data_IF_913459082334
#
_entry.id   IF_913459082334
#
_cell.length_a   1.000
_cell.length_b   1.000
_cell.length_c   1.000
_cell.angle_alpha   90.00
_cell.angle_beta   90.00
_cell.angle_gamma   90.00
#
_symmetry.space_group_name_H-M   'P 1'
#
loop_
_entity.id
_entity.type
_entity.pdbx_description
1 polymer ?
#
# COMPACT_ATOMS: atom_id res chain seq x y z
N UNK A 1 12.12 48.04 35.89
CA UNK A 1 11.48 48.10 34.57
C UNK A 1 12.61 46.50 33.91
N UNK A 2 14.00 47.01 33.66
CA UNK A 2 14.47 46.69 32.82
C UNK A 2 14.79 45.20 33.45
N UNK A 3 14.72 44.29 34.39
CA UNK A 3 14.91 43.27 35.20
C UNK A 3 13.54 42.56 34.59
N UNK A 4 12.08 42.74 34.54
CA UNK A 4 11.81 42.18 33.81
C UNK A 4 11.23 42.19 32.95
N UNK A 5 11.58 42.87 31.82
CA UNK A 5 12.29 42.35 30.53
C UNK A 5 13.35 41.73 30.04
N UNK A 6 14.13 41.71 30.94
CA UNK A 6 15.29 40.49 30.76
C UNK A 6 15.07 38.89 31.25
N UNK A 7 14.23 38.93 31.97
CA UNK A 7 13.58 37.66 32.57
C UNK A 7 12.38 37.10 31.34
N UNK A 8 12.00 38.20 30.65
CA UNK A 8 10.67 37.37 29.77
C UNK A 8 11.36 37.39 28.08
N UNK A 9 13.00 37.95 28.08
CA UNK A 9 13.59 38.20 26.89
C UNK A 9 14.02 36.49 27.12
N UNK A 10 14.66 36.28 28.70
CA UNK A 10 15.64 34.72 28.43
C UNK A 10 14.40 33.77 28.57
N UNK A 11 13.07 34.00 28.95
CA UNK A 11 12.54 32.57 28.72
C UNK A 11 12.07 32.92 27.53
N UNK A 12 11.96 33.75 26.42
CA UNK A 12 11.65 33.47 25.27
C UNK A 12 12.59 32.47 24.14
N UNK A 13 13.68 33.06 25.15
CA UNK A 13 15.06 32.00 24.62
C UNK A 13 14.92 30.51 24.86
N UNK A 14 14.35 30.64 26.05
CA UNK A 14 14.04 29.14 26.62
C UNK A 14 13.22 28.53 25.69
N UNK A 15 11.95 28.96 25.28
CA UNK A 15 10.99 28.38 24.48
C UNK A 15 11.40 27.80 23.26
N UNK A 16 12.40 28.60 22.38
CA UNK A 16 12.69 28.09 21.08
C UNK A 16 14.33 27.75 21.20
N UNK A 17 14.68 26.95 22.08
CA UNK A 17 15.52 26.21 22.21
C UNK A 17 14.86 24.71 22.57
N UNK A 18 13.43 24.66 22.95
CA UNK A 18 12.44 23.27 22.90
C UNK A 18 12.58 23.49 21.10
N UNK A 19 13.18 23.00 19.96
CA UNK A 19 12.97 23.10 18.60
C UNK A 19 11.42 21.84 18.74
N UNK A 20 10.59 22.81 18.82
CA UNK A 20 9.26 21.95 18.41
C UNK A 20 9.19 22.11 17.06
N UNK A 21 9.85 21.04 16.81
CA UNK A 21 9.74 20.83 14.99
C UNK A 21 8.66 20.17 14.79
N UNK A 22 7.23 20.99 14.22
CA UNK A 22 6.09 20.30 13.61
C UNK A 22 6.40 19.38 12.88
N UNK A 23 5.99 18.25 13.43
CA UNK A 23 6.22 16.40 12.95
C UNK A 23 5.12 16.43 11.92
N UNK A 24 5.47 16.97 10.58
CA UNK A 24 4.44 16.90 9.22
C UNK A 24 4.96 18.27 8.29
N UNK A 25 5.81 19.09 8.69
CA UNK A 25 5.82 20.35 7.19
C UNK A 25 7.48 19.74 6.62
N UNK A 26 8.03 18.80 7.32
CA UNK A 26 9.16 18.40 6.46
C UNK A 26 8.83 17.62 5.29
N UNK A 27 8.67 17.97 3.95
CA UNK A 27 8.76 16.75 2.49
C UNK A 27 9.53 15.65 3.25
N UNK A 28 8.17 14.87 3.00
CA UNK A 28 8.94 13.26 3.41
C UNK A 28 9.63 13.04 2.06
N UNK A 29 10.80 13.39 1.86
CA UNK A 29 11.39 12.28 0.81
C UNK A 29 12.06 11.29 1.15
N UNK A 30 11.00 10.98 0.44
CA UNK A 30 11.21 9.01 -0.23
C UNK A 30 12.86 8.89 -0.99
N UNK A 31 13.34 7.72 0.11
CA UNK A 31 14.56 7.48 -0.53
C UNK A 31 14.81 6.83 -1.70
N UNK A 32 13.47 6.22 -2.31
CA UNK A 32 13.32 5.69 -3.60
C UNK A 32 13.13 6.86 -4.96
N UNK A 33 13.91 7.31 -5.81
CA UNK A 33 14.12 8.50 -6.36
C UNK A 33 13.15 8.05 -8.05
N UNK A 34 13.43 6.59 -8.48
CA UNK A 34 12.56 6.27 -9.29
C UNK A 34 11.84 5.50 -9.28
N UNK A 35 10.84 5.29 -9.91
CA UNK A 35 9.63 4.39 -9.80
C UNK A 35 8.73 3.94 -10.85
N UNK A 36 8.40 2.66 -11.35
CA UNK A 36 7.18 2.29 -12.00
C UNK A 36 6.10 2.50 -11.76
N UNK A 37 5.45 2.71 -11.69
CA UNK A 37 3.87 2.39 -10.94
C UNK A 37 2.38 2.27 -12.10
N UNK A 38 2.60 1.02 -11.65
CA UNK A 38 1.22 0.50 -12.33
C UNK A 38 -0.06 -0.13 -11.75
N UNK A 39 -1.08 -0.43 -12.37
CA UNK A 39 -2.21 -0.68 -11.24
C UNK A 39 -3.24 -1.40 -12.51
N UNK A 40 -3.84 -2.46 -12.00
CA UNK A 40 -5.43 -3.24 -12.50
C UNK A 40 -5.76 -2.34 -13.57
N UNK A 41 -6.38 -1.12 -12.79
CA UNK A 41 -7.16 -0.11 -12.72
C UNK A 41 -6.11 1.15 -13.39
N UNK A 42 -5.53 1.20 -14.38
CA UNK A 42 -4.82 2.10 -14.46
C UNK A 42 -5.43 3.60 -14.81
N UNK A 43 -7.00 3.92 -14.66
CA UNK A 43 -6.86 5.17 -14.60
C UNK A 43 -7.96 5.29 -13.45
N UNK A 44 -7.62 4.61 -12.36
CA UNK A 44 -8.31 4.52 -10.91
C UNK A 44 -7.82 5.97 -10.07
N UNK A 45 -9.05 6.13 -9.64
CA UNK A 45 -8.78 7.60 -9.01
C UNK A 45 -7.50 7.61 -7.79
N UNK A 46 -7.36 6.24 -7.28
CA UNK A 46 -6.07 5.94 -6.42
C UNK A 46 -4.67 6.00 -7.16
N UNK A 47 -4.68 5.29 -8.18
CA UNK A 47 -3.34 5.55 -8.62
C UNK A 47 -3.32 6.69 -9.44
N UNK A 48 -4.27 7.34 -9.78
CA UNK A 48 -3.87 8.87 -10.49
C UNK A 48 -3.32 9.90 -9.34
N UNK A 49 -3.68 9.59 -7.94
CA UNK A 49 -3.57 10.38 -7.14
C UNK A 49 -2.50 9.93 -6.50
N UNK A 50 -2.14 8.76 -6.12
CA UNK A 50 -0.58 8.24 -5.77
C UNK A 50 0.65 8.63 -6.81
N UNK A 51 -0.05 8.59 -8.13
CA UNK A 51 0.93 8.82 -9.28
C UNK A 51 1.86 10.41 -9.09
N UNK A 52 0.53 11.50 -8.64
CA UNK A 52 0.78 12.91 -8.08
C UNK A 52 1.75 13.46 -7.16
N UNK A 53 1.14 12.34 -6.16
CA UNK A 53 1.85 12.66 -4.91
C UNK A 53 2.79 11.64 -4.34
N UNK A 54 3.63 11.05 -5.17
CA UNK A 54 5.24 10.36 -5.96
C UNK A 54 5.87 11.62 -6.49
N UNK A 55 5.48 12.44 -7.38
CA UNK A 55 5.65 13.42 -8.44
C UNK A 55 5.94 14.27 -7.89
N UNK A 56 5.26 14.73 -6.61
CA UNK A 56 5.34 16.09 -5.99
C UNK A 56 6.54 15.35 -4.77
N UNK A 57 6.90 14.33 -4.46
CA UNK A 57 7.66 13.98 -3.79
C UNK A 57 8.69 13.99 -4.17
N UNK A 58 8.95 14.55 -5.42
CA UNK A 58 10.37 14.25 -5.96
C UNK A 58 10.71 12.94 -6.64
N UNK A 59 9.94 11.76 -6.79
CA UNK A 59 9.89 10.74 -7.59
C UNK A 59 9.28 10.94 -8.63
N UNK A 60 10.54 10.66 -9.89
CA UNK A 60 10.17 10.01 -11.13
C UNK A 60 9.61 8.91 -11.58
N UNK A 61 8.78 9.22 -11.88
CA UNK A 61 7.77 7.80 -12.01
C UNK A 61 7.43 7.94 -13.71
N UNK A 62 8.06 6.63 -13.98
CA UNK A 62 8.12 6.15 -15.61
C UNK A 62 8.34 5.24 -15.59
N UNK A 63 7.49 3.97 -16.48
CA UNK A 63 7.75 2.57 -16.83
C UNK A 63 9.08 2.49 -17.60
N UNK A 64 9.30 1.49 -16.77
CA UNK A 64 10.86 0.77 -16.63
C UNK A 64 11.62 0.97 -15.90
N UNK A 65 11.38 1.94 -14.83
CA UNK A 65 12.04 2.14 -13.19
C UNK A 65 12.86 0.78 -13.06
N UNK A 66 13.80 0.84 -12.50
CA UNK A 66 14.54 -0.05 -11.65
C UNK A 66 13.73 -1.00 -10.07
N UNK A 67 12.50 -0.53 -9.94
CA UNK A 67 11.43 -0.60 -9.45
C UNK A 67 9.91 -0.59 -9.16
N UNK A 68 9.23 -1.53 -9.51
CA UNK A 68 7.93 -1.34 -9.90
C UNK A 68 6.81 -1.66 -8.78
N UNK A 69 5.92 -0.32 -8.56
CA UNK A 69 5.20 -0.71 -7.82
C UNK A 69 3.70 -1.33 -8.45
N UNK A 70 3.13 -2.41 -8.38
CA UNK A 70 2.07 -2.72 -9.02
C UNK A 70 0.57 -2.82 -7.91
N UNK A 71 -0.09 -1.59 -7.98
CA UNK A 71 -1.44 -1.83 -7.74
C UNK A 71 -2.16 -2.85 -8.33
N UNK A 72 -2.23 -4.10 -7.36
CA UNK A 72 -2.87 -5.47 -8.28
C UNK A 72 -4.15 -5.67 -8.23
N UNK A 73 -4.86 -5.34 -6.78
CA UNK A 73 -6.37 -4.74 -6.60
C UNK A 73 -7.01 -3.90 -5.70
N UNK A 74 -8.19 -3.24 -6.29
CA UNK A 74 -8.58 -2.56 -4.98
C UNK A 74 -10.02 -2.62 -4.63
N UNK A 75 -10.52 -3.18 -3.43
CA UNK A 75 -11.80 -3.58 -3.21
C UNK A 75 -12.56 -2.36 -1.92
N UNK A 76 -13.68 -2.28 -2.36
CA UNK A 76 -14.28 -1.47 -1.51
C UNK A 76 -15.64 -2.59 -0.80
N UNK A 77 -15.97 -2.41 0.76
CA UNK A 77 -16.88 -2.98 1.06
C UNK A 77 -17.88 -2.19 1.68
N UNK A 78 -19.24 -2.04 2.10
CA UNK A 78 -19.87 -1.52 3.05
C UNK A 78 -20.62 -2.61 3.86
N UNK A 79 -21.21 -2.09 4.86
CA UNK A 79 -21.67 -2.98 5.72
C UNK A 79 -22.68 -2.12 6.39
N UNK A 80 -23.70 -2.42 6.69
CA UNK A 80 -24.45 -1.46 8.29
C UNK A 80 -23.73 -1.88 9.62
N UNK A 81 -23.78 -1.24 9.93
CA UNK A 81 -22.83 -1.21 11.81
C UNK A 81 -23.45 -1.02 12.44
N UNK A 82 -24.48 -0.21 12.66
CA UNK A 82 -26.01 -0.18 13.59
C UNK A 82 -27.25 0.19 12.65
N UNK A 83 -28.46 -0.32 13.85
CA UNK A 83 -29.83 -0.16 12.91
C UNK A 83 -30.50 0.59 13.82
N UNK A 84 -30.66 1.94 13.75
CA UNK A 84 -31.48 2.68 14.83
C UNK A 84 -33.27 1.82 14.42
N UNK A 85 -33.62 1.83 15.60
CA UNK A 85 -35.12 1.47 15.95
C UNK A 85 -36.38 1.81 15.36
N UNK A 86 -37.21 1.75 13.68
CA UNK A 86 -37.31 2.25 13.02
C UNK A 86 -36.94 2.56 11.42
N UNK A 87 -35.84 1.96 11.16
CA UNK A 87 -35.56 2.06 9.96
C UNK A 87 -35.17 3.50 9.25
N UNK A 88 -34.81 4.33 10.19
CA UNK A 88 -34.89 5.46 9.68
C UNK A 88 -33.00 6.17 9.36
N UNK A 89 -32.52 5.50 10.43
CA UNK A 89 -30.57 5.97 10.23
C UNK A 89 -30.14 4.99 10.38
N UNK A 90 -29.54 4.82 10.03
CA UNK A 90 -28.02 3.54 9.82
C UNK A 90 -26.95 4.16 9.81
N UNK A 91 -25.97 3.69 10.67
CA UNK A 91 -24.13 4.05 10.63
C UNK A 91 -24.07 2.31 9.50
N UNK A 92 -22.98 3.40 8.66
CA UNK A 92 -22.47 2.19 7.59
C UNK A 92 -21.22 1.92 7.83
N UNK A 93 -20.32 1.50 7.72
CA UNK A 93 -18.95 0.96 7.53
C UNK A 93 -18.59 0.43 5.96
N UNK A 94 -17.99 1.61 5.93
CA UNK A 94 -16.73 1.15 4.72
C UNK A 94 -15.47 0.82 4.49
N UNK A 95 -14.73 -0.15 3.98
CA UNK A 95 -13.86 -0.73 4.53
C UNK A 95 -13.19 -1.05 2.73
N UNK A 96 -12.20 -0.38 2.69
CA UNK A 96 -11.40 -0.26 1.19
C UNK A 96 -9.79 -0.95 1.89
N UNK A 97 -9.69 -2.20 0.70
CA UNK A 97 -8.74 -2.72 0.90
C UNK A 97 -8.00 -2.63 -0.59
N UNK A 98 -6.88 -2.20 -0.54
CA UNK A 98 -5.74 -2.05 -1.86
C UNK A 98 -4.32 -3.24 -1.58
N UNK A 99 -4.34 -4.32 -2.50
CA UNK A 99 -3.60 -5.09 -2.68
C UNK A 99 -2.07 -4.28 -3.38
N UNK A 100 -0.96 -4.76 -3.03
CA UNK A 100 0.17 -4.17 -4.04
C UNK A 100 1.24 -4.96 -3.94
N UNK A 101 2.09 -5.39 -5.41
CA UNK A 101 3.24 -5.75 -5.20
C UNK A 101 4.44 -4.79 -5.23
N UNK A 102 5.50 -5.33 -4.65
CA UNK A 102 6.71 -4.45 -4.96
C UNK A 102 7.51 -5.33 -6.19
N UNK A 103 7.85 -5.11 -7.51
CA UNK A 103 8.82 -5.82 -8.43
C UNK A 103 9.69 -4.78 -8.27
N UNK A 104 11.36 -5.67 -8.29
CA UNK A 104 12.42 -5.32 -8.78
C UNK A 104 13.21 -6.07 -10.03
N UNK A 105 14.36 -6.21 -10.02
CA UNK A 105 15.08 -6.44 -11.62
C UNK A 105 14.20 -8.08 -12.09
N UNK A 106 14.01 -8.21 -13.53
CA UNK A 106 13.45 -8.92 -14.02
C UNK A 106 12.24 -9.45 -13.69
N UNK A 107 11.14 -8.71 -12.98
CA UNK A 107 9.71 -8.48 -12.96
C UNK A 107 9.49 -9.43 -11.27
N UNK A 108 11.32 -9.47 -10.94
CA UNK A 108 11.27 -10.27 -9.55
C UNK A 108 10.33 -9.93 -8.33
N UNK A 109 9.05 -10.52 -7.51
CA UNK A 109 7.85 -10.23 -6.75
C UNK A 109 9.25 -9.69 -5.51
N UNK A 110 9.26 -8.52 -5.09
CA UNK A 110 10.18 -8.16 -3.65
C UNK A 110 9.15 -8.42 -2.68
N UNK A 111 8.08 -7.96 -2.29
CA UNK A 111 7.35 -7.54 -1.52
C UNK A 111 5.52 -7.81 -2.20
N UNK A 112 5.13 -8.63 -1.46
CA UNK A 112 3.15 -8.38 -1.49
C UNK A 112 2.89 -7.75 -0.21
N UNK A 113 1.95 -7.22 -0.53
CA UNK A 113 1.59 -6.55 0.91
C UNK A 113 0.18 -6.24 0.77
N UNK A 114 -0.69 -5.61 1.26
CA UNK A 114 -2.08 -4.48 1.63
C UNK A 114 -2.34 -3.17 2.54
N UNK A 115 -2.86 -2.11 2.04
CA UNK A 115 -3.59 -1.33 2.97
C UNK A 115 -5.01 -1.49 3.09
N UNK A 116 -5.10 -1.63 4.34
CA UNK A 116 -6.72 -1.32 4.61
C UNK A 116 -7.03 0.31 5.49
N UNK A 117 -8.13 1.30 5.08
CA UNK A 117 -8.79 2.09 5.56
C UNK A 117 -10.22 1.52 5.66
N UNK A 118 -11.11 1.70 6.34
CA UNK A 118 -12.28 1.73 7.67
C UNK A 118 -12.60 2.77 7.76
N UNK A 119 -13.97 3.64 7.42
CA UNK A 119 -14.64 4.52 8.23
C UNK A 119 -16.00 4.38 7.96
N UNK A 120 -16.58 5.37 8.67
CA UNK A 120 -18.13 5.30 9.16
C UNK A 120 -18.91 6.36 8.48
N UNK A 121 -20.11 6.35 7.91
CA UNK A 121 -21.10 7.40 7.80
C UNK A 121 -22.45 6.91 8.16
N UNK A 122 -23.39 8.44 8.51
CA UNK A 122 -24.53 8.38 8.89
C UNK A 122 -25.32 7.88 7.51
N UNK A 123 -26.35 7.24 7.34
CA UNK A 123 -26.85 7.30 5.95
C UNK A 123 -28.57 7.53 6.90
N UNK A 124 -28.93 8.50 6.04
CA UNK A 124 -30.21 8.83 6.64
C UNK A 124 -31.76 8.63 5.34
N UNK A 125 -32.08 7.89 5.71
CA UNK A 125 -33.39 7.50 4.16
C UNK A 125 -34.23 8.50 4.33
N UNK A 126 -34.39 9.53 5.28
CA UNK A 126 -35.44 10.82 4.89
C UNK A 126 -34.53 11.47 4.38
N UNK A 127 -33.14 11.59 4.43
CA UNK A 127 -31.86 12.62 3.13
C UNK A 127 -31.36 11.74 2.38
N UNK A 128 -31.86 10.79 1.77
CA UNK A 128 -30.64 9.76 0.72
C UNK A 128 -29.75 10.85 -0.16
N UNK A 129 -30.42 11.94 -0.85
CA UNK A 129 -29.33 12.71 -1.47
C UNK A 129 -28.02 13.11 -0.70
N UNK A 130 -28.56 13.50 0.49
CA UNK A 130 -27.29 14.36 1.91
C UNK A 130 -26.63 12.91 2.23
N UNK A 131 -27.02 11.57 2.79
CA UNK A 131 -26.61 10.76 2.98
C UNK A 131 -25.50 10.48 1.71
N UNK A 132 -26.12 9.98 0.38
CA UNK A 132 -24.94 9.90 -0.75
C UNK A 132 -23.49 10.99 -1.40
N UNK A 133 -23.72 12.34 -0.63
CA UNK A 133 -22.85 12.99 -0.77
C UNK A 133 -21.77 12.97 0.59
N UNK A 134 -22.58 12.42 1.58
CA UNK A 134 -21.51 12.35 3.03
C UNK A 134 -20.76 11.03 2.72
N UNK A 135 -21.52 10.12 2.01
CA UNK A 135 -20.66 8.43 1.72
C UNK A 135 -19.56 8.85 0.40
N UNK A 136 -19.46 9.63 -0.37
CA UNK A 136 -19.05 10.46 -1.46
C UNK A 136 -17.43 10.34 -1.09
N UNK A 137 -17.76 11.63 0.31
CA UNK A 137 -16.73 12.65 0.85
C UNK A 137 -15.95 11.44 1.82
N UNK A 138 -16.38 10.35 2.15
CA UNK A 138 -15.92 9.73 3.05
C UNK A 138 -15.36 8.69 1.79
N UNK A 139 -15.35 8.42 0.94
CA UNK A 139 -14.74 7.50 0.32
C UNK A 139 -13.37 8.26 0.04
N UNK A 140 -13.66 9.63 -1.04
CA UNK A 140 -12.41 10.35 -0.95
C UNK A 140 -11.22 10.59 0.20
N UNK A 141 -12.04 11.01 1.62
CA UNK A 141 -10.95 10.88 2.36
C UNK A 141 -10.34 9.47 2.56
N UNK A 142 -11.19 8.23 2.43
CA UNK A 142 -10.49 6.87 2.62
C UNK A 142 -8.99 6.78 1.28
N UNK A 143 -9.55 7.47 -0.02
CA UNK A 143 -8.34 7.44 -1.26
C UNK A 143 -7.47 8.30 -0.49
N UNK A 144 -7.62 9.56 0.12
CA UNK A 144 -6.42 10.17 0.71
C UNK A 144 -5.52 9.12 1.44
N UNK A 145 -6.03 8.53 2.86
CA UNK A 145 -5.84 8.19 3.49
C UNK A 145 -5.23 6.53 2.89
N UNK A 146 -5.67 5.78 2.02
CA UNK A 146 -4.83 4.78 1.28
C UNK A 146 -3.48 5.01 0.38
N UNK A 147 -3.28 6.39 -0.37
CA UNK A 147 -2.57 6.92 -0.76
C UNK A 147 -1.08 7.64 0.41
N UNK A 148 -1.58 8.10 1.23
CA UNK A 148 -1.07 8.49 2.87
C UNK A 148 -0.20 7.18 3.26
N UNK A 149 -0.86 6.39 3.44
CA UNK A 149 -0.53 5.32 3.91
C UNK A 149 0.77 4.22 2.98
N UNK A 150 0.25 4.12 1.63
CA UNK A 150 0.96 4.24 0.61
C UNK A 150 2.77 4.71 0.76
N UNK A 151 2.83 6.16 0.71
CA UNK A 151 3.99 6.67 0.92
C UNK A 151 4.50 6.46 2.15
N UNK A 152 3.99 6.78 3.62
CA UNK A 152 4.62 5.74 4.59
C UNK A 152 5.54 3.99 4.41
N UNK A 153 4.49 3.40 3.53
CA UNK A 153 5.17 2.22 3.40
C UNK A 153 6.20 2.05 2.53
N UNK A 154 6.49 3.10 1.35
CA UNK A 154 7.48 3.76 0.63
C UNK A 154 8.29 4.10 1.13
N UNK A 155 8.45 4.84 2.28
CA UNK A 155 9.56 5.76 2.64
C UNK A 155 10.73 4.64 3.72
N UNK A 156 9.73 3.24 4.06
CA UNK A 156 10.43 2.26 4.83
C UNK A 156 11.64 1.28 3.88
N UNK A 157 11.02 1.65 2.39
CA UNK A 157 11.72 0.60 1.39
C UNK A 157 13.10 1.62 1.40
N UNK A 158 13.82 1.23 1.69
CA UNK A 158 15.74 1.88 1.23
C UNK A 158 16.04 1.13 0.53
N UNK A 159 17.30 1.79 -0.25
CA UNK A 159 17.73 0.79 -1.28
C UNK A 159 18.02 -0.45 -0.77
N UNK A 160 18.83 -0.25 0.33
CA UNK A 160 19.47 -1.48 1.39
C UNK A 160 18.50 -2.47 1.11
N UNK A 161 17.08 -2.16 2.05
CA UNK A 161 16.20 -2.92 2.62
C UNK A 161 15.76 -3.62 0.80
N UNK A 162 15.19 -2.78 0.09
CA UNK A 162 15.26 -3.33 -1.52
C UNK A 162 16.66 -4.34 -2.00
N UNK A 163 17.88 -4.14 -1.75
CA UNK A 163 18.73 -4.75 -2.04
C UNK A 163 18.98 -6.17 -1.24
N UNK A 164 18.21 -5.81 -0.06
CA UNK A 164 18.34 -7.53 0.57
C UNK A 164 17.12 -8.32 0.06
N UNK A 165 15.83 -7.80 -0.50
CA UNK A 165 14.53 -8.20 -0.52
C UNK A 165 14.80 -9.03 -1.64
N UNK A 166 15.63 -8.14 -3.03
CA UNK A 166 16.55 -8.97 -4.12
C UNK A 166 16.95 -10.29 -3.90
N UNK A 167 17.76 -9.77 -2.97
CA UNK A 167 19.06 -11.38 -3.04
C UNK A 167 18.23 -12.39 -2.27
N UNK A 168 16.99 -12.38 -1.81
CA UNK A 168 16.53 -13.22 -0.89
C UNK A 168 15.44 -14.09 -1.90
N UNK A 169 15.02 -13.04 -2.78
CA UNK A 169 14.40 -13.42 -4.30
C UNK A 169 14.80 -14.64 -5.11
N UNK A 170 15.88 -13.68 -5.14
CA UNK A 170 17.06 -14.52 -6.39
C UNK A 170 17.61 -16.23 -6.00
N UNK A 171 17.98 -15.97 -4.33
CA UNK A 171 17.94 -17.17 -3.66
C UNK A 171 16.66 -18.32 -3.57
N UNK A 172 15.81 -17.74 -3.57
CA UNK A 172 14.52 -18.37 -3.83
C UNK A 172 14.04 -18.73 -4.96
N UNK A 173 14.34 -18.26 -6.30
CA UNK A 173 14.54 -18.74 -7.34
C UNK A 173 14.94 -19.70 -7.91
N UNK A 174 16.56 -19.22 -7.24
CA UNK A 174 17.59 -20.43 -7.73
C UNK A 174 17.53 -21.91 -7.04
N UNK A 175 16.57 -22.27 -5.39
CA UNK A 175 16.46 -23.19 -5.19
C UNK A 175 15.17 -23.75 -5.30
N UNK A 176 14.12 -23.02 -5.93
CA UNK A 176 13.06 -23.83 -6.38
C UNK A 176 13.32 -24.50 -8.22
N UNK A 177 14.15 -23.95 -8.79
CA UNK A 177 14.82 -24.28 -9.92
C UNK A 177 15.34 -25.51 -9.84
N UNK A 178 16.13 -25.51 -8.87
CA UNK A 178 16.81 -26.68 -8.17
C UNK A 178 16.31 -27.77 -8.06
N UNK A 179 15.03 -27.76 -6.72
CA UNK A 179 14.04 -28.44 -6.81
C UNK A 179 13.06 -28.78 -7.78
N UNK A 180 12.81 -28.18 -9.05
CA UNK A 180 12.46 -28.49 -10.09
C UNK A 180 13.13 -29.55 -10.92
N UNK A 181 14.60 -28.97 -11.13
CA UNK A 181 15.23 -29.90 -11.80
C UNK A 181 15.52 -31.21 -11.35
N UNK A 182 16.12 -31.47 -10.02
CA UNK A 182 16.23 -32.62 -9.01
C UNK A 182 14.46 -33.73 -9.34
N UNK A 183 13.42 -32.89 -8.91
CA UNK A 183 12.24 -33.89 -9.44
C UNK A 183 11.91 -34.39 -10.72
N UNK A 184 12.07 -33.22 -11.79
CA UNK A 184 12.40 -33.93 -13.36
C UNK A 184 12.93 -34.60 -13.13
N UNK A 185 14.90 -34.90 -12.89
CA UNK A 185 15.26 -35.90 -12.73
C UNK A 185 14.89 -36.93 -11.88
N UNK A 186 14.73 -37.13 -10.99
CA UNK A 186 13.41 -38.48 -10.25
C UNK A 186 12.77 -38.88 -10.76
N UNK A 187 11.66 -37.91 -11.55
CA UNK A 187 10.46 -38.49 -12.63
C UNK A 187 11.34 -38.91 -13.94
N UNK A 188 12.43 -38.64 -14.58
CA UNK A 188 12.96 -39.26 -15.58
C UNK A 188 13.77 -40.54 -15.74
N UNK A 189 14.31 -40.83 -14.30
CA UNK A 189 15.15 -42.07 -13.63
C UNK A 189 14.06 -43.14 -13.33
N UNK A 190 12.67 -42.94 -12.81
CA UNK A 190 11.33 -43.40 -12.55
C UNK A 190 10.89 -44.43 -13.02
N UNK A 191 11.57 -45.48 -13.73
CA UNK A 191 10.73 -46.50 -14.64
C UNK A 191 9.12 -46.13 -14.66
N UNK A 192 8.29 -45.69 -15.91
CA UNK A 192 7.24 -45.88 -16.06
C UNK A 192 6.72 -46.98 -15.81
N UNK A 193 5.46 -47.85 -14.65
CA UNK A 193 5.29 -49.11 -14.72
C UNK A 193 4.19 -49.60 -16.19
N UNK A 194 4.63 -50.21 -16.84
CA UNK A 194 3.81 -50.83 -18.01
C UNK A 194 2.30 -50.89 -17.72
N UNK A 195 1.57 -50.19 -18.33
CA UNK A 195 -0.27 -50.62 -18.84
C UNK A 195 -0.27 -52.08 -18.09
N UNK A 196 -0.94 -52.14 -17.22
CA UNK A 196 -1.13 -53.94 -16.67
C UNK A 196 -1.55 -54.35 -17.74
N UNK A 197 -0.94 -55.57 -18.24
CA UNK A 197 -1.73 -56.63 -19.78
C UNK A 197 -3.15 -57.31 -18.78
N UNK A 198 -4.50 -56.59 -18.99
CA UNK A 198 -4.91 -57.13 -19.08
C UNK A 198 -5.27 -58.41 -19.34
N UNK A 199 -5.13 -60.17 -18.81
CA UNK A 199 -5.01 -61.07 -19.54
C UNK A 199 -6.74 -61.40 -20.45
N UNK A 200 -6.65 -61.61 -21.34
CA UNK A 200 -7.66 -61.41 -22.42
C UNK A 200 -8.46 -63.06 -21.80
N UNK A 201 -9.88 -63.03 -22.30
CA UNK A 201 -10.61 -63.88 -21.39
C UNK A 201 -10.47 -65.26 -22.14
#
# INVERSE_FOLDING_TARGET
>A
MIKRNLLVMGLAVLLSACGFQLRGTGTTELTIKELDLSARNAYGETVTQLRRTLQNSGVKVYAGAPYKLVLTNEQETQRAATYTGGNRSAEYELTTVLNYVVEGQNDTVLLEDKLQVQKYYVYDGNNINGSGQEAAQVRQEMRRDLVQGMMVRLQQLTPARLDDLQRKADERAKAEARALQEAQRIQDETPQQSPLEVPAP
#
